data_IF_045465634823
#
_entry.id   IF_045465634823
#
_cell.length_a   1.000
_cell.length_b   1.000
_cell.length_c   1.000
_cell.angle_alpha   90.00
_cell.angle_beta   90.00
_cell.angle_gamma   90.00
#
_symmetry.space_group_name_H-M   'P 1'
#
loop_
_entity.id
_entity.type
_entity.pdbx_description
1 polymer ?
#
# COMPACT_ATOMS: atom_id res chain seq x y z
N UNK A 1 49.33 67.05 49.65
CA UNK A 1 48.58 66.79 49.02
C UNK A 1 47.96 65.95 47.91
N UNK A 2 48.71 67.21 46.97
CA UNK A 2 48.65 66.41 45.11
C UNK A 2 49.10 65.16 45.25
N UNK A 3 49.98 64.47 45.92
CA UNK A 3 50.07 63.06 45.54
C UNK A 3 48.36 61.76 46.06
N UNK A 4 48.44 62.74 47.32
CA UNK A 4 47.24 61.90 47.70
C UNK A 4 46.04 61.66 46.89
N UNK A 5 45.47 63.05 46.21
CA UNK A 5 44.40 63.03 44.96
C UNK A 5 44.39 61.85 43.99
N UNK A 6 45.59 61.69 43.54
CA UNK A 6 46.42 60.89 42.40
C UNK A 6 46.23 59.48 42.31
N UNK A 7 46.19 58.94 43.81
CA UNK A 7 46.47 57.82 44.40
C UNK A 7 44.52 57.59 44.37
N UNK A 8 44.37 58.38 45.30
CA UNK A 8 42.66 58.42 45.06
C UNK A 8 41.75 58.52 43.41
N UNK A 9 42.30 58.81 42.42
CA UNK A 9 41.44 58.84 41.42
C UNK A 9 41.91 57.64 40.53
N UNK A 10 43.63 57.17 40.41
CA UNK A 10 43.46 56.00 40.17
C UNK A 10 42.83 54.76 40.97
N UNK A 11 42.65 54.42 42.44
CA UNK A 11 41.99 53.74 42.71
C UNK A 11 40.39 53.68 42.33
N UNK A 12 39.75 54.43 42.09
CA UNK A 12 38.93 54.60 41.52
C UNK A 12 38.30 54.29 40.14
N UNK A 13 39.53 54.44 39.11
CA UNK A 13 39.74 54.26 38.10
C UNK A 13 39.60 52.79 37.72
N UNK A 14 40.37 52.05 38.59
CA UNK A 14 40.35 50.67 39.01
C UNK A 14 39.45 50.10 39.03
N UNK A 15 38.83 50.38 39.63
CA UNK A 15 37.56 49.47 40.63
C UNK A 15 36.15 49.52 39.37
N UNK A 16 36.18 50.68 38.68
CA UNK A 16 35.08 50.84 37.60
C UNK A 16 35.33 49.67 36.43
N UNK A 17 36.65 49.54 36.22
CA UNK A 17 36.65 48.47 35.03
C UNK A 17 36.83 47.24 35.47
N UNK A 18 36.39 46.85 36.63
CA UNK A 18 36.74 45.42 36.80
C UNK A 18 34.95 45.14 37.27
N UNK A 19 33.85 45.93 36.50
CA UNK A 19 32.68 45.69 36.68
C UNK A 19 32.13 45.35 35.48
N UNK A 20 32.82 45.52 34.34
CA UNK A 20 32.40 44.76 32.91
C UNK A 20 32.60 43.14 32.79
N UNK A 21 31.39 43.03 33.26
CA UNK A 21 31.33 41.28 33.15
C UNK A 21 30.62 40.94 31.95
N UNK A 22 31.23 40.64 30.82
CA UNK A 22 30.55 40.52 30.26
C UNK A 22 29.37 39.19 30.26
N UNK A 23 28.20 39.15 30.58
CA UNK A 23 27.27 38.09 30.40
C UNK A 23 27.15 37.77 28.91
N UNK A 24 27.79 36.74 28.98
CA UNK A 24 27.41 35.90 27.64
C UNK A 24 25.78 35.11 28.24
N UNK A 25 25.16 35.56 27.30
CA UNK A 25 23.73 34.97 27.38
C UNK A 25 23.94 34.18 26.05
N UNK A 26 23.72 33.01 26.56
CA UNK A 26 24.02 31.83 25.75
C UNK A 26 22.07 31.54 25.23
N UNK A 27 21.64 32.34 24.39
CA UNK A 27 20.75 32.24 23.64
C UNK A 27 20.39 31.42 22.86
N UNK A 28 20.11 30.11 23.33
CA UNK A 28 19.83 28.93 23.11
C UNK A 28 18.47 28.71 22.10
N UNK A 29 19.36 28.86 20.68
CA UNK A 29 18.23 29.17 19.69
C UNK A 29 17.38 27.91 19.01
N UNK A 30 16.62 28.04 19.56
CA UNK A 30 15.95 26.74 19.37
C UNK A 30 15.22 26.54 18.13
N UNK A 31 16.19 25.93 17.13
CA UNK A 31 15.58 25.85 15.64
C UNK A 31 14.54 24.53 15.62
N UNK A 32 13.42 24.69 14.79
CA UNK A 32 12.69 23.71 15.21
C UNK A 32 13.79 23.12 13.31
N UNK A 33 13.81 21.66 13.50
CA UNK A 33 13.99 20.85 11.83
C UNK A 33 12.77 20.27 11.62
N UNK A 34 12.52 20.04 10.21
CA UNK A 34 11.45 19.32 10.38
C UNK A 34 11.85 18.58 9.20
N UNK A 35 11.60 17.12 9.66
CA UNK A 35 12.37 16.34 8.43
C UNK A 35 10.74 15.72 7.83
N UNK A 36 11.15 15.68 7.02
CA UNK A 36 10.25 15.25 6.04
C UNK A 36 9.99 13.69 5.68
N UNK A 37 9.68 12.69 5.77
CA UNK A 37 9.06 11.22 5.50
C UNK A 37 8.29 11.05 4.55
N UNK A 38 9.13 10.62 3.55
CA UNK A 38 8.52 10.29 2.11
C UNK A 38 7.00 9.30 2.78
N UNK A 39 6.01 9.51 2.47
CA UNK A 39 4.91 8.22 2.52
C UNK A 39 4.71 7.00 1.39
N UNK A 40 5.25 5.96 2.12
CA UNK A 40 5.07 4.56 1.28
C UNK A 40 4.13 3.87 2.11
N UNK A 41 3.83 2.88 1.10
CA UNK A 41 2.86 1.58 1.44
C UNK A 41 3.34 0.61 0.16
N UNK A 42 4.23 -0.61 0.72
CA UNK A 42 4.24 -1.92 -0.36
C UNK A 42 3.80 -2.98 0.23
N UNK A 43 3.59 -3.59 -0.53
CA UNK A 43 3.24 -5.46 -0.53
C UNK A 43 4.64 -6.34 -0.13
N UNK A 44 5.30 -6.23 1.02
CA UNK A 44 6.05 -7.40 1.34
C UNK A 44 6.00 -8.90 1.10
N UNK A 45 4.58 -9.50 1.15
CA UNK A 45 4.29 -10.85 0.92
C UNK A 45 3.20 -11.00 0.68
N UNK A 46 2.78 -12.32 -0.56
CA UNK A 46 1.32 -12.69 -0.79
C UNK A 46 1.85 -14.11 -0.72
N UNK A 47 0.82 -14.98 -0.03
CA UNK A 47 1.01 -16.47 1.06
C UNK A 47 0.27 -17.14 -0.42
N UNK A 48 0.46 -17.10 -1.39
CA UNK A 48 0.21 -17.96 -2.37
C UNK A 48 0.34 -17.32 -3.69
N UNK A 49 1.37 -17.99 -4.56
CA UNK A 49 1.66 -17.22 -5.65
C UNK A 49 0.86 -18.14 -7.34
N UNK A 50 -0.22 -19.02 -6.52
CA UNK A 50 -1.16 -19.71 -7.68
C UNK A 50 -2.18 -19.78 -7.22
N UNK A 51 -3.15 -20.34 -8.20
CA UNK A 51 -4.57 -21.01 -7.65
C UNK A 51 -4.79 -21.53 -8.72
N UNK A 52 -5.29 -22.82 -8.43
CA UNK A 52 -5.87 -23.61 -9.29
C UNK A 52 -7.59 -24.04 -9.54
N UNK A 53 -8.15 -23.48 -10.61
CA UNK A 53 -9.76 -23.57 -10.40
C UNK A 53 -10.05 -24.64 -11.57
N UNK A 54 -10.86 -25.37 -11.23
CA UNK A 54 -11.83 -26.35 -12.65
C UNK A 54 -13.08 -25.56 -12.31
N UNK A 55 -13.40 -25.43 -13.75
CA UNK A 55 -14.28 -25.38 -13.87
C UNK A 55 -15.29 -26.14 -14.54
N UNK A 56 -16.16 -27.06 -13.99
CA UNK A 56 -17.33 -27.74 -14.68
C UNK A 56 -18.72 -26.57 -15.52
N UNK A 57 -18.74 -27.14 -16.44
CA UNK A 57 -19.93 -26.27 -17.44
C UNK A 57 -21.07 -27.79 -17.46
N UNK A 58 -20.58 -28.19 -16.72
CA UNK A 58 -21.92 -29.89 -16.38
C UNK A 58 -22.48 -29.09 -15.20
N UNK A 59 -21.86 -28.86 -14.18
CA UNK A 59 -21.94 -28.52 -12.90
C UNK A 59 -21.51 -27.22 -12.33
N UNK A 60 -21.69 -25.88 -13.49
CA UNK A 60 -21.10 -24.75 -12.96
C UNK A 60 -20.77 -24.76 -11.43
N UNK A 61 -19.58 -24.38 -10.37
CA UNK A 61 -19.69 -23.92 -8.90
C UNK A 61 -19.39 -22.91 -8.79
N UNK A 62 -19.61 -21.76 -7.70
CA UNK A 62 -18.83 -20.37 -7.73
C UNK A 62 -17.21 -21.04 -6.94
N UNK A 63 -16.35 -20.43 -7.38
CA UNK A 63 -15.35 -20.84 -6.22
C UNK A 63 -14.35 -19.45 -5.46
N UNK A 64 -14.29 -19.86 -4.73
CA UNK A 64 -13.46 -18.40 -3.93
C UNK A 64 -12.56 -19.19 -3.39
N UNK A 65 -11.34 -18.75 -2.92
CA UNK A 65 -10.16 -18.77 -1.97
C UNK A 65 -9.43 -17.48 -1.13
N UNK A 66 -9.01 -18.14 -0.40
CA UNK A 66 -8.68 -16.51 0.89
C UNK A 66 -6.77 -16.69 0.88
N UNK A 67 -6.03 -15.52 0.46
CA UNK A 67 -4.79 -14.89 -0.34
C UNK A 67 -4.65 -14.29 1.10
N UNK A 68 -3.52 -14.44 2.04
CA UNK A 68 -3.07 -13.02 2.93
C UNK A 68 -2.22 -12.08 2.16
N UNK A 69 -2.30 -11.00 2.51
CA UNK A 69 -1.11 -9.97 1.62
C UNK A 69 -0.69 -9.38 2.67
N UNK A 70 1.12 -9.45 2.90
CA UNK A 70 1.36 -8.28 4.14
C UNK A 70 1.62 -7.26 3.66
N UNK A 71 1.50 -6.04 4.57
CA UNK A 71 1.29 -4.92 3.43
C UNK A 71 2.66 -3.93 4.58
N UNK A 72 3.07 -3.29 4.37
CA UNK A 72 4.25 -2.37 4.96
C UNK A 72 3.91 -1.23 4.68
N UNK A 73 3.79 -0.06 5.80
CA UNK A 73 2.96 1.16 5.32
C UNK A 73 3.71 1.85 6.10
N UNK A 74 3.81 3.12 5.95
CA UNK A 74 4.00 4.45 7.27
C UNK A 74 2.63 5.41 6.77
N UNK A 75 2.07 5.32 5.88
CA UNK A 75 0.95 5.92 5.91
C UNK A 75 -0.37 4.94 5.45
N UNK A 76 -1.88 5.71 5.96
CA UNK A 76 -3.22 5.33 5.62
C UNK A 76 -2.89 3.98 3.93
N UNK A 77 -3.24 3.13 3.82
CA UNK A 77 -3.66 2.54 2.32
C UNK A 77 -4.79 2.14 1.74
N UNK A 78 -5.02 2.05 0.41
CA UNK A 78 -5.62 1.10 0.25
C UNK A 78 -5.16 -0.19 -0.64
N UNK A 79 -6.07 -0.66 -0.34
CA UNK A 79 -5.73 -2.29 -1.06
C UNK A 79 -6.39 -2.62 -2.21
N UNK A 80 -5.80 -2.88 -3.84
CA UNK A 80 -7.24 -2.85 -4.61
C UNK A 80 -6.51 -4.56 -5.61
N UNK A 81 -7.36 -4.85 -5.75
CA UNK A 81 -7.59 -6.23 -6.53
C UNK A 81 -7.99 -6.51 -8.26
N UNK A 82 -7.37 -6.78 -8.94
CA UNK A 82 -7.84 -6.98 -9.97
C UNK A 82 -7.01 -8.67 -10.85
N UNK A 83 -8.16 -8.99 -11.67
CA UNK A 83 -7.72 -10.03 -12.31
C UNK A 83 -7.23 -9.71 -13.95
N UNK A 84 -6.13 -10.03 -14.16
CA UNK A 84 -6.14 -9.50 -15.72
C UNK A 84 -5.95 -10.91 -16.13
N UNK A 85 -6.68 -11.30 -17.43
CA UNK A 85 -7.20 -12.52 -18.07
C UNK A 85 -5.41 -12.39 -19.24
N UNK A 86 -4.93 -13.00 -19.01
CA UNK A 86 -3.99 -13.34 -20.04
C UNK A 86 -4.09 -13.21 -21.84
N UNK A 87 -4.98 -12.23 -22.02
CA UNK A 87 -5.07 -12.08 -23.31
C UNK A 87 -4.31 -12.96 -24.46
N UNK A 88 -3.23 -12.62 -24.16
CA UNK A 88 -2.16 -13.66 -25.33
C UNK A 88 -2.78 -15.25 -25.25
N UNK A 89 -3.21 -15.71 -24.33
CA UNK A 89 -3.75 -17.12 -23.98
C UNK A 89 -4.39 -17.67 -24.27
N UNK A 90 -5.70 -16.26 -24.96
CA UNK A 90 -6.75 -16.53 -25.48
C UNK A 90 -6.84 -16.11 -26.89
N UNK A 91 -7.10 -17.28 -27.91
CA UNK A 91 -7.54 -17.08 -28.90
C UNK A 91 -9.16 -16.65 -29.79
N UNK A 92 -9.30 -16.94 -30.95
CA UNK A 92 -10.72 -16.52 -31.19
C UNK A 92 -11.75 -17.53 -31.19
N UNK A 93 -11.09 -18.73 -30.45
CA UNK A 93 -12.19 -20.16 -30.19
C UNK A 93 -12.21 -19.81 -28.57
N UNK A 94 -11.10 -19.10 -27.78
CA UNK A 94 -11.42 -19.37 -26.31
C UNK A 94 -11.91 -18.21 -25.62
N UNK A 95 -12.53 -16.92 -26.76
CA UNK A 95 -12.90 -15.90 -26.32
C UNK A 95 -13.87 -15.79 -25.77
N UNK A 96 -14.94 -16.87 -25.12
CA UNK A 96 -16.09 -17.35 -24.36
C UNK A 96 -15.65 -17.29 -23.22
N UNK A 97 -14.42 -18.03 -22.96
CA UNK A 97 -13.63 -17.72 -21.94
C UNK A 97 -12.63 -17.03 -21.25
N UNK A 98 -12.37 -16.09 -21.82
CA UNK A 98 -11.86 -15.23 -21.29
C UNK A 98 -12.58 -13.65 -21.17
N UNK A 99 -13.97 -13.66 -21.70
CA UNK A 99 -15.32 -12.88 -21.01
C UNK A 99 -16.06 -13.33 -20.16
N UNK A 100 -16.34 -14.77 -19.78
CA UNK A 100 -16.48 -15.22 -18.51
C UNK A 100 -15.49 -15.14 -17.50
N UNK A 101 -14.44 -15.67 -17.56
CA UNK A 101 -13.55 -15.00 -16.32
C UNK A 101 -13.75 -13.66 -15.99
N UNK A 102 -13.70 -12.88 -16.96
CA UNK A 102 -13.33 -11.07 -16.63
C UNK A 102 -14.81 -10.82 -15.80
N UNK A 103 -15.76 -11.44 -16.28
CA UNK A 103 -17.43 -10.76 -16.01
C UNK A 103 -17.72 -11.67 -14.44
N UNK A 104 -16.85 -12.86 -14.52
CA UNK A 104 -17.10 -13.72 -12.46
C UNK A 104 -16.45 -13.37 -12.20
N UNK A 105 -15.33 -12.93 -12.42
CA UNK A 105 -14.29 -12.28 -11.16
C UNK A 105 -14.80 -11.28 -10.35
N UNK A 106 -14.52 -12.14 -8.79
CA UNK A 106 -15.17 -11.23 -7.85
C UNK A 106 -14.09 -11.14 -6.73
N UNK A 107 -14.08 -10.68 -5.73
CA UNK A 107 -13.23 -10.27 -4.25
C UNK A 107 -13.88 -9.36 -3.62
N UNK A 108 -13.30 -9.77 -1.94
CA UNK A 108 -13.70 -8.62 -0.89
C UNK A 108 -11.95 -8.74 -0.05
N UNK A 109 -12.28 -8.17 0.74
CA UNK A 109 -10.84 -7.77 1.56
C UNK A 109 -11.65 -7.65 3.15
N UNK A 110 -11.13 -8.96 4.23
CA UNK A 110 -11.69 -8.76 5.12
C UNK A 110 -11.98 -7.16 6.03
N UNK A 111 -11.25 -6.10 5.82
CA UNK A 111 -11.38 -4.98 6.32
C UNK A 111 -10.60 -3.66 5.40
N UNK A 112 -11.94 -3.54 5.14
CA UNK A 112 -10.18 -2.46 3.90
C UNK A 112 -10.38 -0.94 4.72
N UNK A 113 -10.28 -0.86 6.46
CA UNK A 113 -9.99 0.43 6.67
C UNK A 113 -8.27 -0.03 6.53
N UNK A 114 -8.05 1.57 6.62
CA UNK A 114 -6.72 1.75 5.99
C UNK A 114 -5.73 2.19 7.43
N UNK A 115 -4.74 1.19 7.69
CA UNK A 115 -4.04 1.34 8.74
C UNK A 115 -2.38 1.56 8.37
N UNK A 116 -1.28 2.02 9.45
CA UNK A 116 -0.01 1.90 9.47
C UNK A 116 0.47 1.23 9.80
N UNK A 117 1.60 0.94 9.64
CA UNK A 117 2.62 -0.46 10.20
C UNK A 117 2.68 -1.71 9.22
N UNK A 118 2.84 -2.43 9.78
CA UNK A 118 3.38 -3.98 8.93
C UNK A 118 1.69 -4.94 9.55
N UNK A 119 0.90 -5.08 8.39
CA UNK A 119 -0.31 -5.59 8.43
C UNK A 119 -0.14 -6.35 7.52
N UNK A 120 -1.70 -7.45 8.09
CA UNK A 120 -1.87 -8.34 7.34
C UNK A 120 -3.22 -8.50 6.75
N UNK A 121 -3.52 -8.49 5.88
CA UNK A 121 -4.62 -8.46 5.18
C UNK A 121 -5.36 -9.55 4.45
N UNK A 122 -6.86 -10.04 4.92
CA UNK A 122 -7.42 -11.35 4.20
C UNK A 122 -8.16 -10.74 3.19
N UNK A 123 -7.73 -11.56 2.02
CA UNK A 123 -8.76 -11.16 0.23
C UNK A 123 -9.26 -12.38 -0.05
N UNK A 124 -10.49 -12.11 0.09
CA UNK A 124 -11.22 -13.49 -0.26
C UNK A 124 -11.45 -13.08 -2.31
N UNK A 125 -10.63 -14.05 -2.69
CA UNK A 125 -10.88 -14.11 -4.72
C UNK A 125 -11.36 -14.82 -5.02
N UNK A 126 -11.80 -14.59 -6.05
CA UNK A 126 -12.99 -15.99 -6.75
C UNK A 126 -13.37 -15.48 -8.24
N UNK A 127 -14.10 -16.21 -8.62
CA UNK A 127 -15.28 -16.44 -9.52
C UNK A 127 -16.67 -16.62 -9.00
N UNK A 128 -17.88 -16.04 -9.45
CA UNK A 128 -18.80 -16.28 -9.50
C UNK A 128 -19.53 -17.01 -11.20
N UNK A 129 -19.48 -18.26 -11.37
CA UNK A 129 -19.55 -18.67 -12.81
C UNK A 129 -21.00 -19.27 -12.97
N UNK A 130 -21.55 -19.14 -11.67
CA UNK A 130 -23.00 -19.82 -11.73
C UNK A 130 -24.11 -18.56 -12.24
N UNK A 131 -23.47 -17.19 -11.75
CA UNK A 131 -24.61 -16.18 -11.80
C UNK A 131 -24.19 -15.68 -13.41
N UNK A 132 -23.20 -16.11 -13.86
CA UNK A 132 -23.05 -15.32 -15.21
C UNK A 132 -23.30 -16.63 -16.37
N UNK A 133 -23.03 -17.06 -16.13
CA UNK A 133 -23.76 -18.70 -17.29
C UNK A 133 -25.48 -18.71 -16.68
N UNK A 134 -25.65 -18.45 -15.84
CA UNK A 134 -27.50 -18.59 -15.62
C UNK A 134 -28.16 -17.05 -16.32
N UNK A 135 -27.08 -16.23 -16.77
CA UNK A 135 -27.82 -14.84 -17.57
C UNK A 135 -27.18 -15.01 -18.74
N UNK A 136 -26.63 -15.55 -19.18
CA UNK A 136 -25.98 -15.74 -20.94
C UNK A 136 -25.39 -17.50 -20.83
N UNK A 137 -26.81 -17.92 -21.29
CA UNK A 137 -26.99 -19.47 -22.17
C UNK A 137 -25.99 -19.49 -22.96
N UNK A 138 -26.01 -18.56 -24.18
CA UNK A 138 -25.36 -18.49 -25.34
C UNK A 138 -23.43 -18.80 -25.16
N UNK A 139 -23.03 -18.14 -23.98
CA UNK A 139 -21.87 -18.26 -23.55
C UNK A 139 -21.37 -19.84 -23.37
N UNK A 140 -22.45 -20.15 -22.54
CA UNK A 140 -21.95 -21.88 -21.91
C UNK A 140 -22.66 -22.90 -22.81
N UNK A 141 -22.79 -22.43 -24.32
CA UNK A 141 -22.94 -23.44 -25.46
C UNK A 141 -21.44 -23.04 -26.29
N UNK A 142 -21.24 -21.87 -26.31
CA UNK A 142 -19.77 -21.55 -26.97
C UNK A 142 -18.56 -22.25 -26.40
N UNK A 143 -18.67 -21.94 -25.19
CA UNK A 143 -17.29 -22.50 -23.93
C UNK A 143 -17.81 -24.20 -24.24
N UNK A 144 -19.00 -24.75 -24.30
CA UNK A 144 -19.52 -26.44 -24.30
C UNK A 144 -18.66 -26.94 -25.84
N UNK A 145 -18.57 -25.86 -26.53
CA UNK A 145 -18.13 -26.41 -28.05
C UNK A 145 -16.12 -26.03 -28.35
N UNK A 146 -15.91 -25.32 -27.10
CA UNK A 146 -14.25 -24.89 -27.20
C UNK A 146 -13.70 -26.41 -26.58
N UNK A 147 -14.69 -27.37 -25.26
CA UNK A 147 -14.01 -28.06 -24.60
C UNK A 147 -13.23 -28.02 -23.97
N UNK A 148 -12.36 -28.63 -23.21
CA UNK A 148 -11.62 -28.31 -22.04
C UNK A 148 -10.66 -27.64 -22.08
N UNK A 149 -10.06 -26.51 -21.42
CA UNK A 149 -9.03 -25.18 -21.54
C UNK A 149 -8.13 -26.07 -19.89
N UNK A 150 -7.01 -26.08 -20.10
CA UNK A 150 -6.31 -26.23 -19.12
C UNK A 150 -4.84 -25.53 -18.97
N UNK A 151 -5.05 -24.53 -19.79
CA UNK A 151 -3.43 -23.53 -19.73
C UNK A 151 -3.67 -22.48 -18.95
N UNK A 152 -2.77 -21.34 -18.07
CA UNK A 152 -2.79 -20.63 -17.19
C UNK A 152 -4.00 -19.78 -17.88
N UNK A 153 -4.76 -19.01 -17.29
CA UNK A 153 -5.83 -18.10 -17.80
C UNK A 153 -5.54 -16.70 -17.37
N UNK A 154 -4.51 -16.35 -16.18
CA UNK A 154 -4.28 -14.73 -16.09
C UNK A 154 -4.22 -14.92 -14.83
N UNK A 155 -3.87 -13.43 -14.12
CA UNK A 155 -2.99 -13.45 -13.14
C UNK A 155 -3.92 -12.01 -11.61
N UNK A 156 -3.96 -12.94 -10.63
CA UNK A 156 -4.38 -11.47 -9.69
C UNK A 156 -3.52 -10.49 -9.15
N UNK A 157 -3.60 -9.38 -9.62
CA UNK A 157 -2.53 -8.08 -9.20
C UNK A 157 -3.09 -7.38 -7.95
N UNK A 158 -2.19 -7.03 -7.18
CA UNK A 158 -2.50 -6.56 -5.85
C UNK A 158 -1.67 -5.28 -6.16
N UNK A 159 -2.54 -4.11 -5.63
CA UNK A 159 -1.89 -3.11 -5.59
C UNK A 159 -2.23 -2.37 -4.85
N UNK A 160 -1.43 -1.78 -4.29
CA UNK A 160 -1.34 -0.81 -2.94
C UNK A 160 -1.34 0.75 -3.39
N UNK A 161 -2.07 1.77 -2.79
CA UNK A 161 -1.46 3.33 -3.03
C UNK A 161 -1.96 3.89 -1.74
N UNK A 162 -1.44 4.70 -1.40
CA UNK A 162 -1.92 5.77 -0.13
C UNK A 162 -3.51 6.29 -0.46
N UNK A 163 -3.88 6.19 0.44
CA UNK A 163 -5.00 6.32 1.30
C UNK A 163 -5.36 8.07 1.26
N UNK A 164 -6.23 8.70 0.48
CA UNK A 164 -6.28 9.93 0.48
C UNK A 164 -7.18 10.74 1.63
#
# INVERSE_FOLDING_TARGET
MKKIIFITIIMLLVLNISVISFSQTSDGVNIPVYISVSSYAAIDSVDKESLDYELDLSSPENKSEEIKVKIVANTTFELMVEFDAEGSSFNEQNQALFELLNSSFNYSVDSNDSSYGVIEKTVQVGFNFQQVLASNPEMRELLLKNGEYNDKVGNFVFTVSPAV
#
